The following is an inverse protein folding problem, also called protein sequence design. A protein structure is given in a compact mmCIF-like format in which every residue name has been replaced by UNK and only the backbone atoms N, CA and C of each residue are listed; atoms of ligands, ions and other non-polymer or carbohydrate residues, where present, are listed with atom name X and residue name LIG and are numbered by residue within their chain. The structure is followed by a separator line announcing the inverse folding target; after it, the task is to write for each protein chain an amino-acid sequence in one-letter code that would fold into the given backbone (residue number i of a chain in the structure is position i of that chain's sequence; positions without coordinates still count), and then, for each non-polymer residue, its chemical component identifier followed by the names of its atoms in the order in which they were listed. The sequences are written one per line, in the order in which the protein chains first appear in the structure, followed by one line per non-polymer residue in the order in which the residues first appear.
data_IF_114705905336
#
_entry.id   IF_114705905336
#
_cell.length_a   1.000
_cell.length_b   1.000
_cell.length_c   1.000
_cell.angle_alpha   90.00
_cell.angle_beta   90.00
_cell.angle_gamma   90.00
#
_symmetry.space_group_name_H-M   'P 1'
#
loop_
_entity.id
_entity.type
_entity.pdbx_description
1 polymer ?
#
# COMPACT_ATOMS: atom_id res chain seq x y z
N UNK A 1 -5.59 -2.31 -34.08
CA UNK A 1 -6.65 -2.30 -32.95
C UNK A 1 -8.15 -2.23 -33.34
N UNK A 2 -8.27 -2.02 -34.46
CA UNK A 2 -9.85 -2.37 -34.90
C UNK A 2 -10.40 -3.61 -34.78
N UNK A 3 -9.92 -4.68 -35.07
CA UNK A 3 -10.42 -5.96 -34.86
C UNK A 3 -10.53 -6.40 -33.68
N UNK A 4 -10.29 -6.08 -32.57
CA UNK A 4 -10.19 -6.58 -31.39
C UNK A 4 -11.63 -5.88 -30.55
N UNK A 5 -12.14 -4.41 -31.30
CA UNK A 5 -13.17 -3.78 -30.67
C UNK A 5 -14.28 -4.38 -31.17
N UNK A 6 -14.51 -4.66 -32.63
CA UNK A 6 -15.33 -5.44 -33.43
C UNK A 6 -16.12 -6.53 -32.98
N UNK A 7 -14.72 -7.53 -32.74
CA UNK A 7 -14.96 -8.69 -31.88
C UNK A 7 -16.18 -8.98 -30.39
N UNK A 8 -15.72 -7.81 -30.15
CA UNK A 8 -16.25 -7.57 -29.16
C UNK A 8 -17.84 -6.43 -29.11
N UNK A 9 -17.99 -6.30 -30.03
CA UNK A 9 -19.06 -5.43 -29.85
C UNK A 9 -19.80 -6.61 -30.21
N UNK A 10 -19.84 -7.50 -31.35
CA UNK A 10 -20.36 -8.34 -31.74
C UNK A 10 -21.22 -9.64 -30.44
N UNK A 11 -20.02 -10.15 -29.78
CA UNK A 11 -20.23 -10.78 -28.93
C UNK A 11 -20.98 -10.46 -27.79
N UNK A 12 -21.06 -9.37 -27.48
CA UNK A 12 -22.59 -8.49 -26.67
C UNK A 12 -23.69 -8.71 -26.96
N UNK A 13 -23.67 -8.27 -28.36
CA UNK A 13 -25.12 -8.35 -29.32
C UNK A 13 -25.69 -10.21 -29.38
N UNK A 14 -24.65 -10.63 -29.36
CA UNK A 14 -25.11 -12.41 -29.17
C UNK A 14 -25.72 -12.20 -27.61
N UNK A 15 -24.69 -11.93 -27.04
CA UNK A 15 -25.29 -12.27 -25.62
C UNK A 15 -27.11 -11.83 -25.13
N UNK A 16 -27.25 -10.70 -25.72
CA UNK A 16 -28.22 -9.61 -25.43
C UNK A 16 -29.46 -10.36 -26.14
N UNK A 17 -29.49 -10.38 -27.15
CA UNK A 17 -30.41 -11.68 -28.04
C UNK A 17 -30.60 -12.95 -27.23
N UNK A 18 -29.66 -13.73 -26.91
CA UNK A 18 -29.92 -14.87 -26.33
C UNK A 18 -31.06 -14.43 -24.70
N UNK A 19 -30.54 -13.70 -24.12
CA UNK A 19 -30.73 -13.04 -22.89
C UNK A 19 -32.14 -12.48 -23.02
N UNK A 20 -32.67 -12.14 -24.30
CA UNK A 20 -33.92 -11.45 -24.90
C UNK A 20 -34.69 -12.53 -24.88
N UNK A 21 -34.77 -13.40 -25.43
CA UNK A 21 -35.55 -14.84 -25.73
C UNK A 21 -35.67 -15.72 -24.92
N UNK A 22 -34.86 -15.82 -23.47
CA UNK A 22 -35.20 -16.61 -22.19
C UNK A 22 -36.33 -16.31 -21.64
N UNK A 23 -37.04 -17.44 -20.65
CA UNK A 23 -38.11 -17.19 -20.02
C UNK A 23 -37.67 -16.72 -18.39
N UNK A 24 -38.59 -15.69 -17.89
CA UNK A 24 -37.83 -15.29 -16.35
C UNK A 24 -37.74 -15.80 -15.46
N UNK A 25 -37.67 -16.97 -15.46
CA UNK A 25 -36.95 -17.29 -14.23
C UNK A 25 -35.99 -17.99 -14.29
N UNK A 26 -35.72 -18.62 -16.19
CA UNK A 26 -34.16 -18.62 -16.34
C UNK A 26 -33.31 -16.91 -16.78
N UNK A 27 -33.66 -15.87 -16.78
CA UNK A 27 -33.13 -14.81 -16.68
C UNK A 27 -32.55 -14.69 -14.79
N UNK A 28 -33.21 -15.21 -14.07
CA UNK A 28 -33.61 -14.47 -12.81
C UNK A 28 -32.04 -15.71 -12.21
N UNK A 29 -32.41 -16.78 -12.61
CA UNK A 29 -31.40 -18.20 -12.42
C UNK A 29 -29.84 -17.49 -13.07
N UNK A 30 -30.10 -17.08 -13.98
CA UNK A 30 -28.89 -16.56 -15.12
C UNK A 30 -27.75 -15.55 -14.15
N UNK A 31 -28.90 -14.43 -14.08
CA UNK A 31 -28.19 -13.19 -12.89
C UNK A 31 -27.63 -13.78 -11.82
N UNK A 32 -28.58 -14.49 -11.33
CA UNK A 32 -27.69 -14.74 -9.51
C UNK A 32 -26.77 -15.69 -9.84
N UNK A 33 -26.53 -16.60 -11.04
CA UNK A 33 -24.78 -17.28 -11.20
C UNK A 33 -23.88 -16.38 -11.44
N UNK A 34 -24.41 -15.55 -11.73
CA UNK A 34 -23.59 -13.94 -12.63
C UNK A 34 -23.45 -13.14 -11.23
N UNK A 35 -24.02 -12.89 -10.51
CA UNK A 35 -23.69 -12.54 -9.06
C UNK A 35 -22.74 -13.54 -8.39
N UNK A 36 -23.27 -14.18 -8.06
CA UNK A 36 -22.78 -15.46 -7.39
C UNK A 36 -21.06 -15.27 -7.34
N UNK A 37 -20.99 -15.85 -8.90
CA UNK A 37 -19.80 -15.60 -9.50
C UNK A 37 -18.51 -14.57 -8.76
N UNK A 38 -19.23 -13.80 -9.71
CA UNK A 38 -18.31 -12.10 -9.90
C UNK A 38 -18.36 -11.73 -8.53
N UNK A 39 -18.93 -11.94 -7.62
CA UNK A 39 -18.73 -11.65 -6.01
C UNK A 39 -17.83 -13.03 -5.40
N UNK A 40 -17.94 -13.91 -5.62
CA UNK A 40 -17.10 -14.77 -4.95
C UNK A 40 -15.60 -14.84 -5.76
N UNK A 41 -15.37 -14.54 -6.92
CA UNK A 41 -14.37 -13.76 -7.77
C UNK A 41 -13.37 -12.77 -7.41
N UNK A 42 -14.30 -11.53 -6.79
CA UNK A 42 -14.08 -10.45 -6.32
C UNK A 42 -13.35 -10.17 -5.12
N UNK A 43 -13.89 -11.22 -4.15
CA UNK A 43 -13.75 -11.64 -2.66
C UNK A 43 -12.66 -12.42 -2.30
N UNK A 44 -12.40 -13.89 -3.33
CA UNK A 44 -11.63 -14.59 -3.33
C UNK A 44 -10.21 -13.90 -3.55
N UNK A 45 -10.28 -12.99 -4.69
CA UNK A 45 -8.91 -11.99 -5.40
C UNK A 45 -8.18 -11.22 -4.10
N UNK A 46 -9.71 -10.35 -3.54
CA UNK A 46 -9.40 -9.39 -2.13
C UNK A 46 -8.71 -10.50 -0.92
N UNK A 47 -9.11 -11.55 -0.63
CA UNK A 47 -8.66 -12.00 0.29
C UNK A 47 -7.40 -12.48 0.11
N UNK A 48 -7.05 -13.39 -0.75
CA UNK A 48 -5.59 -13.67 -1.10
C UNK A 48 -4.43 -12.83 -1.25
N UNK A 49 -4.98 -11.00 -2.23
CA UNK A 49 -4.00 -10.19 -2.26
C UNK A 49 -3.75 -9.64 -0.17
N UNK A 50 -4.63 -9.70 0.15
CA UNK A 50 -4.37 -8.58 1.64
C UNK A 50 -4.30 -9.63 2.59
N UNK A 51 -3.98 -11.11 2.33
CA UNK A 51 -3.65 -12.29 2.98
C UNK A 51 -2.62 -13.04 2.85
N UNK A 52 -2.26 -13.62 1.89
CA UNK A 52 -1.57 -14.77 0.97
C UNK A 52 -0.14 -13.41 0.81
N UNK A 53 -0.89 -13.05 -0.42
CA UNK A 53 0.63 -12.15 -0.58
C UNK A 53 1.50 -10.98 0.20
N UNK A 54 0.91 -10.86 1.34
CA UNK A 54 1.43 -9.79 1.77
C UNK A 54 2.93 -9.52 2.26
N UNK A 55 3.29 -10.86 2.52
CA UNK A 55 4.72 -10.97 2.99
C UNK A 55 5.42 -11.28 1.50
N UNK A 56 4.77 -11.18 0.58
CA UNK A 56 5.73 -11.12 -0.70
C UNK A 56 5.91 -9.46 -1.47
N UNK A 57 4.57 -8.93 -0.81
CA UNK A 57 4.49 -7.52 -1.42
C UNK A 57 4.93 -6.57 -0.05
N UNK A 58 5.64 -7.29 0.91
CA UNK A 58 6.32 -6.64 2.09
C UNK A 58 7.95 -6.71 1.01
N UNK A 59 8.15 -7.81 0.84
CA UNK A 59 9.48 -8.09 0.76
C UNK A 59 10.07 -7.89 -0.73
N UNK A 60 8.91 -6.61 -1.33
CA UNK A 60 9.87 -5.96 -2.95
C UNK A 60 9.80 -4.31 -2.26
N UNK A 61 8.32 -4.03 -1.43
CA UNK A 61 8.57 -2.90 -0.41
C UNK A 61 9.13 -2.73 0.33
N UNK A 62 9.95 -3.64 1.08
CA UNK A 62 11.00 -3.09 2.53
C UNK A 62 12.33 -2.63 2.05
N UNK A 63 12.57 -1.66 2.50
CA UNK A 63 14.11 -0.83 2.47
C UNK A 63 15.43 -2.17 2.72
N UNK A 64 16.09 -1.90 2.05
CA UNK A 64 16.88 -2.93 2.05
C UNK A 64 18.85 -1.65 1.97
N UNK A 65 19.31 -1.91 3.32
CA UNK A 65 20.71 -1.46 3.50
C UNK A 65 21.66 -2.09 3.37
N UNK A 66 22.54 -2.06 1.93
CA UNK A 66 23.32 -3.18 2.03
C UNK A 66 23.53 -4.61 1.87
N UNK A 67 22.37 -4.61 0.82
CA UNK A 67 21.85 -6.12 0.72
C UNK A 67 21.46 -6.87 1.97
N UNK A 68 20.93 -6.14 3.45
CA UNK A 68 20.19 -7.01 3.84
C UNK A 68 18.85 -6.40 4.38
N UNK A 69 18.07 -6.75 4.78
CA UNK A 69 16.69 -5.88 5.02
C UNK A 69 16.89 -4.86 6.22
N UNK A 70 16.43 -3.78 6.50
CA UNK A 70 16.43 -2.81 7.17
C UNK A 70 15.30 -2.76 8.60
N UNK A 71 16.03 -3.07 9.48
CA UNK A 71 15.47 -3.27 10.60
C UNK A 71 14.48 -2.07 11.09
N UNK A 72 13.52 -1.78 11.36
CA UNK A 72 13.07 -0.50 12.18
C UNK A 72 13.39 0.00 13.38
N UNK A 73 13.56 0.75 13.86
CA UNK A 73 14.01 1.34 15.02
C UNK A 73 13.23 1.39 16.06
N UNK A 74 13.75 0.54 17.53
CA UNK A 74 12.54 0.29 18.37
C UNK A 74 11.42 1.32 18.90
N UNK A 75 12.59 2.50 18.59
CA UNK A 75 11.59 3.83 19.65
C UNK A 75 10.95 4.19 18.63
N UNK A 76 10.91 3.79 17.03
CA UNK A 76 10.28 4.30 16.34
C UNK A 76 8.75 3.62 15.96
N UNK A 77 9.19 1.71 16.27
CA UNK A 77 8.31 1.59 16.43
C UNK A 77 7.35 1.58 17.69
N UNK A 78 7.55 1.87 18.60
CA UNK A 78 6.89 2.66 19.87
C UNK A 78 6.16 3.14 19.60
N UNK A 79 6.83 4.59 19.14
CA UNK A 79 5.94 6.02 18.40
C UNK A 79 5.07 5.66 17.77
N UNK A 80 5.46 4.18 16.66
CA UNK A 80 4.24 3.97 15.69
C UNK A 80 2.75 3.85 16.29
N UNK A 81 3.09 2.39 17.46
CA UNK A 81 2.02 1.85 18.23
C UNK A 81 1.61 2.62 19.04
N UNK A 82 2.08 3.84 19.91
CA UNK A 82 1.31 4.74 20.39
C UNK A 82 0.35 5.53 20.38
N UNK A 83 0.73 6.44 18.61
CA UNK A 83 -0.14 7.12 17.67
C UNK A 83 -0.77 6.17 17.08
N UNK A 84 -0.74 4.61 17.02
CA UNK A 84 -1.90 3.78 16.18
C UNK A 84 -3.04 3.41 17.25
N UNK A 85 -2.45 3.41 19.12
CA UNK A 85 -3.16 3.52 20.17
C UNK A 85 -4.45 4.61 20.56
N UNK A 86 -3.62 5.85 20.38
CA UNK A 86 -4.20 7.26 20.57
C UNK A 86 -5.59 7.09 19.32
N UNK A 87 -4.85 7.00 17.87
CA UNK A 87 -6.19 6.85 17.14
C UNK A 87 -7.43 5.78 17.14
N UNK A 88 -6.93 4.98 17.75
CA UNK A 88 -7.87 3.40 18.10
C UNK A 88 -8.85 3.60 19.14
N UNK A 89 -9.04 4.72 19.63
CA UNK A 89 -9.99 5.18 20.79
C UNK A 89 -11.57 4.87 20.30
N UNK A 90 -11.97 4.31 19.11
CA UNK A 90 -12.83 3.32 18.59
C UNK A 90 -13.34 1.96 18.21
N UNK A 91 -12.38 1.43 17.88
CA UNK A 91 -12.21 -0.31 17.56
C UNK A 91 -11.48 -1.02 18.40
N UNK A 92 -12.17 -2.13 18.98
CA UNK A 92 -11.45 -3.11 19.50
C UNK A 92 -10.77 -4.63 18.97
N UNK A 93 -9.51 -4.21 17.98
CA UNK A 93 -8.96 -5.03 17.70
C UNK A 93 -7.29 -5.34 18.02
N UNK A 94 -7.17 -6.38 18.39
CA UNK A 94 -6.01 -6.53 18.92
C UNK A 94 -4.98 -5.93 18.28
N UNK A 95 -3.45 -5.16 18.96
CA UNK A 95 -2.62 -4.64 18.20
C UNK A 95 -1.89 -5.77 17.65
N UNK A 96 -1.67 -7.14 17.97
CA UNK A 96 -0.70 -8.00 16.84
C UNK A 96 -1.20 -8.06 15.51
N UNK A 97 -2.58 -7.45 15.50
CA UNK A 97 -3.01 -7.42 13.89
C UNK A 97 -2.12 -6.53 12.73
N UNK A 98 -1.44 -5.47 13.99
CA UNK A 98 -0.95 -4.37 13.22
C UNK A 98 0.95 -4.63 13.04
N UNK A 99 1.55 -4.51 11.98
CA UNK A 99 2.81 -4.55 11.99
C UNK A 99 3.79 -3.71 11.10
N UNK A 100 4.34 -2.90 11.30
CA UNK A 100 5.30 -2.23 10.93
C UNK A 100 6.77 -2.60 10.64
N UNK A 101 6.87 -1.87 9.25
CA UNK A 101 8.37 -2.63 8.46
C UNK A 101 8.66 -1.10 8.26
N UNK A 102 10.11 -0.87 7.94
CA UNK A 102 10.50 0.74 6.85
C UNK A 102 10.37 0.26 5.32
N UNK A 103 9.92 0.98 5.18
CA UNK A 103 9.74 1.11 3.47
C UNK A 103 10.17 1.53 2.85
N UNK A 104 10.55 1.60 1.64
CA UNK A 104 11.08 2.20 0.55
C UNK A 104 10.01 3.42 -0.05
N UNK A 105 10.65 4.48 0.18
CA UNK A 105 10.07 5.72 -0.15
C UNK A 105 10.33 6.69 0.69
N UNK A 106 8.98 8.16 0.45
CA UNK A 106 8.94 9.27 1.20
C UNK A 106 7.64 8.85 1.41
N UNK A 107 6.35 8.13 0.94
CA UNK A 107 5.49 8.32 1.53
C UNK A 107 4.83 6.76 2.37
N UNK A 108 4.17 7.07 3.58
CA UNK A 108 3.88 5.65 3.85
C UNK A 108 2.79 4.61 3.28
N UNK A 109 3.36 3.27 3.22
CA UNK A 109 2.58 2.50 2.45
C UNK A 109 1.77 1.57 3.55
N UNK A 110 0.64 1.33 3.12
CA UNK A 110 -0.60 0.15 3.64
C UNK A 110 -1.06 -0.85 3.39
N UNK A 111 -1.03 -2.14 3.51
CA UNK A 111 -1.20 -3.43 2.71
C UNK A 111 -2.01 -4.32 4.10
N UNK A 112 -3.09 -4.45 3.54
CA UNK A 112 -3.84 -5.95 4.29
C UNK A 112 -5.10 -5.02 5.18
N UNK A 113 -5.47 -5.63 6.04
CA UNK A 113 -6.85 -5.25 6.72
C UNK A 113 -6.72 -5.44 7.80
N UNK A 114 -7.29 -4.83 8.82
CA UNK A 114 -7.65 -5.22 10.28
C UNK A 114 -8.74 -6.56 10.29
N UNK A 115 -9.67 -6.39 9.24
CA UNK A 115 -10.84 -7.26 9.15
C UNK A 115 -10.50 -8.77 9.12
N UNK A 116 -9.14 -9.13 8.43
CA UNK A 116 -8.98 -10.16 8.22
C UNK A 116 -8.22 -10.84 9.06
N UNK A 117 -7.50 -12.17 9.32
CA UNK A 117 -6.52 -12.85 10.10
C UNK A 117 -5.23 -12.38 9.94
N UNK A 118 -4.70 -12.01 8.68
CA UNK A 118 -3.36 -11.35 8.38
C UNK A 118 -3.23 -10.25 9.42
N UNK A 119 -3.76 -9.36 9.58
CA UNK A 119 -4.12 -7.97 9.77
C UNK A 119 -3.55 -7.05 9.02
N UNK A 120 -2.81 -6.21 9.35
CA UNK A 120 -2.35 -5.06 8.26
C UNK A 120 -0.91 -4.77 8.62
N UNK A 121 -0.15 -4.50 7.52
CA UNK A 121 1.32 -4.18 7.67
C UNK A 121 1.17 -2.53 6.94
N UNK A 122 2.04 -1.61 7.77
CA UNK A 122 2.28 -0.42 7.36
C UNK A 122 3.83 -0.36 7.33
N UNK A 123 3.99 0.39 5.87
CA UNK A 123 5.32 0.63 5.79
C UNK A 123 5.52 2.27 6.18
N UNK A 124 6.58 2.61 6.83
CA UNK A 124 7.62 3.48 7.61
C UNK A 124 7.86 4.17 6.87
N UNK A 125 8.17 5.45 5.80
CA UNK A 125 9.30 6.13 5.12
C UNK A 125 10.36 5.80 6.20
N UNK A 126 11.40 5.49 4.92
CA UNK A 126 12.93 5.51 5.57
C UNK A 126 13.24 7.06 6.76
N UNK A 127 12.88 7.94 5.94
CA UNK A 127 13.39 9.36 6.54
C UNK A 127 13.09 9.26 8.44
N UNK A 128 11.70 8.66 8.40
CA UNK A 128 10.95 8.63 9.56
C UNK A 128 12.28 8.46 10.78
N UNK A 129 12.93 7.51 10.47
CA UNK A 129 14.36 7.03 11.41
C UNK A 129 15.01 8.34 11.48
N UNK A 130 15.13 9.54 11.04
CA UNK A 130 15.89 10.47 11.83
C UNK A 130 15.54 11.61 12.95
N UNK A 131 16.29 11.35 13.43
CA UNK A 131 16.15 12.04 14.90
C UNK A 131 16.59 13.47 14.91
N UNK A 132 17.81 13.90 14.48
CA UNK A 132 19.00 14.77 14.37
C UNK A 132 19.33 14.89 12.84
N UNK A 133 19.09 16.33 12.37
CA UNK A 133 19.81 16.78 11.28
C UNK A 133 21.12 16.17 11.11
N UNK A 134 21.93 15.82 11.74
CA UNK A 134 23.21 14.86 11.92
C UNK A 134 22.92 13.25 11.44
N UNK A 135 22.17 12.40 11.42
CA UNK A 135 21.70 11.51 11.40
C UNK A 135 21.14 11.03 10.19
N UNK A 136 20.73 12.35 8.76
CA UNK A 136 20.38 12.56 8.05
C UNK A 136 21.57 12.32 6.86
N UNK A 137 21.73 10.99 6.43
CA UNK A 137 22.66 10.79 5.22
C UNK A 137 22.20 11.32 3.84
N UNK A 138 23.12 12.63 3.77
CA UNK A 138 22.70 12.79 2.35
C UNK A 138 22.79 12.28 0.69
N UNK A 139 23.96 10.80 1.31
CA UNK A 139 24.41 10.66 0.14
C UNK A 139 23.33 9.47 -0.16
N UNK A 140 22.97 9.10 0.66
CA UNK A 140 21.20 7.92 0.48
C UNK A 140 20.34 8.70 0.12
N UNK A 141 20.26 10.15 -0.18
CA UNK A 141 19.02 11.17 -0.71
C UNK A 141 18.88 11.22 -2.00
N UNK A 142 18.22 10.82 -3.16
CA UNK A 142 18.41 11.05 -4.68
C UNK A 142 17.14 11.57 -5.09
N UNK A 143 16.78 12.76 -5.86
CA UNK A 143 15.76 13.27 -6.35
C UNK A 143 15.28 12.87 -7.66
N UNK A 144 14.29 12.03 -7.99
CA UNK A 144 14.20 11.83 -9.57
C UNK A 144 14.02 12.71 -10.44
N UNK A 145 14.90 12.81 -11.47
CA UNK A 145 14.82 13.79 -12.36
C UNK A 145 16.57 14.38 -12.50
N UNK A 146 17.13 14.12 -11.79
CA UNK A 146 18.09 15.29 -11.85
C UNK A 146 19.68 13.96 -11.75
N UNK A 147 20.52 13.64 -13.24
CA UNK A 147 22.07 13.37 -12.82
C UNK A 147 22.81 14.70 -12.42
N UNK A 148 22.00 15.42 -10.99
CA UNK A 148 22.56 16.89 -10.37
C UNK A 148 23.33 16.58 -9.07
N UNK A 149 24.41 15.51 -8.87
CA UNK A 149 25.09 15.01 -7.82
C UNK A 149 25.65 16.12 -6.98
N UNK A 150 25.04 17.70 -7.16
CA UNK A 150 25.17 18.15 -5.87
C UNK A 150 24.01 19.17 -5.62
N UNK A 151 23.22 18.83 -5.19
CA UNK A 151 22.27 19.58 -4.44
C UNK A 151 22.98 19.92 -3.21
N UNK A 152 22.90 21.57 -3.13
CA UNK A 152 23.83 22.30 -2.36
C UNK A 152 23.43 21.99 -0.69
N UNK A 153 23.81 21.16 -0.15
CA UNK A 153 22.70 20.88 0.83
C UNK A 153 23.57 21.96 2.68
N UNK A 154 24.26 22.41 1.83
CA UNK A 154 24.46 23.74 2.56
C UNK A 154 24.15 25.21 2.39
N UNK A 155 22.69 25.29 1.43
CA UNK A 155 22.04 26.41 0.28
C UNK A 155 21.20 26.21 1.50
N UNK A 156 20.11 27.62 1.71
CA UNK A 156 18.84 27.80 2.57
C UNK A 156 17.95 26.99 2.37
N UNK A 157 17.80 26.52 1.23
CA UNK A 157 16.94 25.48 0.84
C UNK A 157 16.99 23.95 1.01
N UNK A 158 18.38 23.57 1.23
CA UNK A 158 19.44 22.39 1.29
C UNK A 158 19.03 21.90 2.80
N UNK A 159 19.00 23.21 3.72
CA UNK A 159 19.04 23.17 5.14
C UNK A 159 17.64 22.88 5.28
N UNK A 160 17.06 24.05 5.05
CA UNK A 160 15.37 24.01 5.05
C UNK A 160 15.14 22.25 4.86
N UNK A 161 15.22 21.71 3.60
CA UNK A 161 14.60 20.52 3.97
C UNK A 161 15.27 19.20 4.57
N UNK A 162 16.37 19.54 5.25
CA UNK A 162 16.82 18.38 5.99
C UNK A 162 16.15 18.79 7.36
N UNK A 163 16.14 19.75 8.15
CA UNK A 163 15.49 20.26 8.78
C UNK A 163 14.12 19.70 8.91
N UNK A 164 13.17 19.22 7.43
CA UNK A 164 11.89 18.82 7.53
C UNK A 164 11.91 17.41 7.53
N UNK A 165 13.09 16.61 7.07
CA UNK A 165 13.19 15.06 7.24
C UNK A 165 13.60 14.71 8.81
N UNK A 166 13.20 15.81 9.81
CA UNK A 166 13.38 15.75 10.89
C UNK A 166 12.40 14.87 11.54
N UNK A 167 12.19 14.15 11.86
CA UNK A 167 10.76 13.69 12.88
C UNK A 167 10.38 14.78 14.42
N UNK A 168 9.17 15.50 14.07
CA UNK A 168 8.94 17.04 14.48
C UNK A 168 7.89 16.13 15.60
N UNK A 169 8.53 16.68 17.02
CA UNK A 169 7.49 16.11 18.29
C UNK A 169 5.86 16.82 17.88
N UNK A 170 5.95 18.23 16.93
CA UNK A 170 4.43 18.10 16.76
C UNK A 170 3.64 17.21 15.56
N UNK A 171 4.33 16.39 15.46
CA UNK A 171 3.92 15.09 14.58
C UNK A 171 3.43 14.00 15.35
N UNK A 172 3.66 14.34 16.81
CA UNK A 172 3.19 13.82 18.11
C UNK A 172 1.27 14.29 18.01
#
# INVERSE_FOLDING_TARGET
MSNSVNALHNTYNEWAFGLKLMSQKRKQYYYRVILLSTTGLTTGLYFTYNTLFINQYKSVVHSYKSGQLSQLDKDLELFAANVWTECQQSVDKSPESLQFFPSVGCDPLTIGTLGLPSGAVIGLPFPLNYRTVDDVKTVDLRFKGEHNPYMKWRSAAGKAFIESLVLSERAK
#
